data_IF_508800642562
#
_entry.id   IF_508800642562
#
_cell.length_a   1.000
_cell.length_b   1.000
_cell.length_c   1.000
_cell.angle_alpha   90.00
_cell.angle_beta   90.00
_cell.angle_gamma   90.00
#
_symmetry.space_group_name_H-M   'P 1'
#
loop_
_entity.id
_entity.type
_entity.pdbx_description
1 polymer ?
#
# COMPACT_ATOMS: atom_id res chain seq x y z
N UNK A 1 -10.52 12.01 -7.93
CA UNK A 1 -9.43 12.12 -8.85
C UNK A 1 -8.45 13.24 -8.17
N UNK A 2 -7.72 12.92 -7.63
CA UNK A 2 -7.12 14.21 -6.88
C UNK A 2 -5.76 13.94 -6.35
N UNK A 3 -4.63 14.62 -6.85
CA UNK A 3 -3.00 14.59 -6.25
C UNK A 3 -3.47 14.77 -4.50
N UNK A 4 -2.32 14.01 -3.75
CA UNK A 4 -2.29 14.52 -2.34
C UNK A 4 -1.77 15.66 -2.28
N UNK A 5 -2.63 16.68 -2.14
CA UNK A 5 -2.48 17.44 -1.29
C UNK A 5 -3.58 18.31 -0.48
N UNK A 6 -3.97 19.77 -0.06
CA UNK A 6 -4.36 20.15 0.92
C UNK A 6 -5.88 20.09 -0.07
N UNK A 7 -5.87 20.36 -1.17
CA UNK A 7 -7.32 20.64 -1.84
C UNK A 7 -7.86 19.16 -1.69
N UNK A 8 -7.37 17.88 -2.25
CA UNK A 8 -7.82 16.51 -2.02
C UNK A 8 -8.41 16.58 -1.34
N UNK A 9 -7.69 16.99 0.37
CA UNK A 9 -8.02 16.70 1.77
C UNK A 9 -8.95 17.44 1.71
N UNK A 10 -9.11 18.57 1.74
CA UNK A 10 -10.70 19.10 1.87
C UNK A 10 -12.18 18.79 1.25
N UNK A 11 -11.67 18.23 0.22
CA UNK A 11 -12.70 17.70 -0.52
C UNK A 11 -12.95 16.32 -0.21
N UNK A 12 -11.88 15.45 0.37
CA UNK A 12 -12.40 14.53 0.85
C UNK A 12 -12.99 14.12 2.12
N UNK A 13 -12.65 15.22 3.16
CA UNK A 13 -13.22 15.41 4.14
C UNK A 13 -14.80 16.28 4.01
N UNK A 14 -14.67 17.60 3.15
CA UNK A 14 -15.93 17.50 2.89
C UNK A 14 -16.78 16.92 1.97
N UNK A 15 -16.95 16.06 1.29
CA UNK A 15 -17.91 14.99 0.96
C UNK A 15 -18.45 14.11 2.26
N UNK A 16 -17.49 13.56 3.08
CA UNK A 16 -17.95 12.67 3.77
C UNK A 16 -18.45 13.70 5.20
N UNK A 17 -18.32 14.97 5.49
CA UNK A 17 -19.05 15.50 5.94
C UNK A 17 -20.30 15.98 5.59
N UNK A 18 -20.56 16.04 4.07
CA UNK A 18 -21.51 15.94 3.44
C UNK A 18 -22.41 14.59 3.45
N UNK A 19 -21.97 13.72 3.96
CA UNK A 19 -22.49 12.00 4.12
C UNK A 19 -22.16 11.70 2.62
N UNK A 20 -21.68 12.00 1.83
CA UNK A 20 -21.43 11.31 0.66
C UNK A 20 -19.48 10.41 1.00
N UNK A 21 -20.03 9.32 0.44
CA UNK A 21 -19.09 8.35 0.06
C UNK A 21 -17.92 8.42 -1.19
N UNK A 22 -16.87 9.46 -0.72
CA UNK A 22 -16.09 9.09 -1.80
C UNK A 22 -15.09 8.02 -2.15
N UNK A 23 -15.06 7.90 -3.78
CA UNK A 23 -14.44 7.16 -4.82
C UNK A 23 -12.92 7.28 -4.96
N UNK A 24 -11.97 6.49 -4.44
CA UNK A 24 -10.71 6.97 -4.98
C UNK A 24 -10.32 6.27 -6.26
N UNK A 25 -9.95 6.99 -7.09
CA UNK A 25 -9.48 6.37 -8.16
C UNK A 25 -7.62 6.88 -8.41
N UNK A 26 -7.23 5.92 -8.79
CA UNK A 26 -6.16 5.95 -8.97
C UNK A 26 -5.86 6.54 -10.56
N UNK A 27 -5.08 7.88 -10.48
CA UNK A 27 -4.86 8.40 -11.59
C UNK A 27 -3.14 8.00 -11.87
N UNK A 28 -2.24 7.23 -11.08
CA UNK A 28 -1.34 6.90 -11.50
C UNK A 28 -0.49 6.04 -13.20
N UNK A 29 -1.63 5.19 -13.14
CA UNK A 29 -1.39 4.29 -14.35
C UNK A 29 -2.89 3.97 -15.08
N UNK A 30 -3.18 4.71 -16.28
CA UNK A 30 -4.66 4.99 -16.74
C UNK A 30 -5.52 5.33 -16.21
N UNK A 31 -5.09 6.17 -16.05
CA UNK A 31 -6.80 7.48 -15.38
C UNK A 31 -7.94 7.55 -15.96
N UNK A 32 -7.87 7.34 -17.32
CA UNK A 32 -8.83 7.70 -18.20
C UNK A 32 -9.89 5.84 -18.10
N UNK A 33 -9.25 5.00 -18.43
CA UNK A 33 -9.76 3.72 -18.06
C UNK A 33 -9.95 3.24 -16.55
N UNK A 34 -9.45 4.09 -15.51
CA UNK A 34 -10.03 3.60 -14.01
C UNK A 34 -10.84 4.99 -13.46
N UNK A 35 -11.12 5.56 -14.05
CA UNK A 35 -12.55 6.69 -14.30
C UNK A 35 -13.60 5.67 -15.28
N UNK A 36 -13.68 5.36 -16.01
CA UNK A 36 -14.63 4.83 -16.50
C UNK A 36 -15.22 3.14 -15.93
N UNK A 37 -13.65 2.83 -15.10
CA UNK A 37 -14.18 1.48 -14.41
C UNK A 37 -14.90 1.64 -13.51
N UNK A 38 -14.27 2.83 -12.26
CA UNK A 38 -14.82 3.22 -11.48
C UNK A 38 -16.50 3.60 -11.25
N UNK A 39 -16.89 4.56 -12.22
CA UNK A 39 -18.88 5.15 -12.84
C UNK A 39 -19.30 3.97 -12.82
N UNK A 40 -18.59 2.60 -13.83
CA UNK A 40 -19.38 1.64 -14.00
C UNK A 40 -19.44 0.75 -12.57
N UNK A 41 -18.71 0.55 -12.48
CA UNK A 41 -18.80 -0.29 -10.66
C UNK A 41 -19.35 0.04 -9.59
N UNK A 42 -19.59 1.64 -9.18
CA UNK A 42 -19.45 2.70 -8.16
C UNK A 42 -21.38 3.38 -8.48
N UNK A 43 -21.46 3.68 -9.68
CA UNK A 43 -23.11 4.46 -10.54
C UNK A 43 -23.07 5.90 -9.82
N UNK A 44 -21.43 6.80 -9.66
CA UNK A 44 -21.41 7.86 -9.43
C UNK A 44 -21.69 8.83 -10.75
N UNK A 45 -21.75 10.06 -10.63
CA UNK A 45 -21.91 11.15 -12.01
C UNK A 45 -21.15 12.41 -11.41
N UNK A 46 -20.69 12.20 -10.72
CA UNK A 46 -19.59 13.20 -10.76
C UNK A 46 -17.99 12.91 -10.50
N UNK A 47 -17.15 13.42 -11.17
CA UNK A 47 -15.82 13.39 -11.08
C UNK A 47 -15.03 14.44 -10.48
N UNK A 48 -14.68 14.86 -9.22
CA UNK A 48 -13.68 16.02 -9.02
C UNK A 48 -12.23 15.67 -9.35
N UNK A 49 -11.72 16.53 -10.12
CA UNK A 49 -10.01 16.67 -10.43
C UNK A 49 -9.74 18.04 -10.39
N UNK A 50 -8.04 18.42 -11.48
CA UNK A 50 -7.70 19.19 -11.56
C UNK A 50 -7.49 19.41 -12.74
N UNK A 51 -7.37 20.23 -13.72
CA UNK A 51 -6.79 20.83 -14.98
C UNK A 51 -5.40 20.09 -15.05
N UNK A 52 -4.65 20.79 -14.24
CA UNK A 52 -3.02 20.60 -14.34
C UNK A 52 -2.81 18.57 -13.99
N UNK A 53 -3.72 17.99 -13.59
CA UNK A 53 -3.54 16.45 -13.60
C UNK A 53 -3.85 15.70 -14.78
N UNK A 54 -4.79 16.33 -15.50
CA UNK A 54 -5.19 15.64 -16.05
C UNK A 54 -4.03 16.21 -17.51
N UNK A 55 -3.92 17.23 -18.01
CA UNK A 55 -2.63 17.60 -18.86
C UNK A 55 -1.11 16.20 -18.04
N UNK A 56 -1.01 16.32 -17.00
CA UNK A 56 0.15 15.89 -16.25
C UNK A 56 0.19 14.11 -16.29
N UNK A 57 -1.46 13.66 -16.86
CA UNK A 57 -1.08 12.24 -16.75
C UNK A 57 -2.28 11.57 -18.33
N UNK A 58 -1.89 12.59 -19.13
CA UNK A 58 -2.35 12.46 -20.25
C UNK A 58 -3.80 12.03 -20.69
N UNK A 59 -4.88 12.29 -19.46
CA UNK A 59 -6.53 12.00 -19.46
C UNK A 59 -7.32 12.68 -19.72
N UNK A 60 -7.52 12.15 -21.13
CA UNK A 60 -8.87 13.01 -21.70
C UNK A 60 -10.08 13.69 -20.59
N UNK A 61 -10.26 15.01 -20.82
CA UNK A 61 -11.53 15.25 -19.77
C UNK A 61 -12.81 13.99 -20.60
N UNK A 62 -13.59 14.08 -19.07
CA UNK A 62 -14.64 12.92 -19.46
C UNK A 62 -16.31 13.90 -19.00
N UNK A 63 -17.14 13.98 -19.14
CA UNK A 63 -18.61 14.77 -19.57
C UNK A 63 -18.52 15.00 -17.89
N UNK A 64 -18.25 14.28 -17.09
CA UNK A 64 -18.70 14.23 -15.13
C UNK A 64 -17.67 15.06 -14.56
N UNK A 65 -16.58 15.15 -15.23
CA UNK A 65 -15.10 15.74 -14.67
C UNK A 65 -15.64 17.22 -14.26
N UNK A 66 -15.34 17.48 -12.87
CA UNK A 66 -15.92 19.14 -12.33
C UNK A 66 -14.31 19.39 -11.81
N UNK A 67 -13.93 20.56 -11.91
CA UNK A 67 -12.15 20.93 -11.55
C UNK A 67 -12.21 21.97 -10.70
N UNK A 68 -11.57 21.79 -9.28
CA UNK A 68 -11.25 22.71 -8.36
C UNK A 68 -11.09 23.84 -8.73
N UNK A 69 -10.66 23.99 -9.95
CA UNK A 69 -10.30 25.66 -9.93
C UNK A 69 -11.31 26.32 -10.37
N UNK A 70 -12.51 25.55 -11.30
CA UNK A 70 -13.62 26.11 -11.62
C UNK A 70 -14.99 26.09 -10.16
N UNK A 71 -14.14 24.85 -9.32
CA UNK A 71 -15.55 25.33 -7.98
C UNK A 71 -14.47 26.58 -7.33
N UNK A 72 -13.57 26.82 -6.92
CA UNK A 72 -13.09 28.04 -6.35
C UNK A 72 -13.67 29.35 -6.45
N UNK A 73 -13.12 29.52 -8.30
CA UNK A 73 -13.96 30.39 -8.73
C UNK A 73 -15.22 30.76 -8.74
N UNK A 74 -16.02 29.89 -8.84
CA UNK A 74 -17.37 30.03 -8.86
C UNK A 74 -18.12 30.25 -7.23
N UNK A 75 -16.80 30.36 -6.49
CA UNK A 75 -17.48 30.77 -4.98
C UNK A 75 -17.58 31.99 -4.99
N UNK A 76 -18.63 32.24 -4.45
CA UNK A 76 -19.13 33.75 -4.52
C UNK A 76 -18.89 34.84 -2.89
N UNK A 77 -18.83 35.55 -2.94
CA UNK A 77 -18.63 36.36 -1.46
C UNK A 77 -20.06 36.01 -0.66
N UNK A 78 -21.16 35.88 -0.94
CA UNK A 78 -21.84 35.14 -0.09
C UNK A 78 -21.48 33.46 0.69
N UNK A 79 -21.63 32.70 -0.36
CA UNK A 79 -21.08 31.56 -0.15
C UNK A 79 -19.72 31.53 1.32
N UNK A 80 -18.99 32.35 0.62
CA UNK A 80 -17.98 32.35 1.96
C UNK A 80 -18.16 33.05 3.41
N UNK A 81 -18.77 34.00 3.14
CA UNK A 81 -19.29 34.92 4.19
C UNK A 81 -20.39 33.53 5.10
N UNK A 82 -20.91 33.19 4.30
CA UNK A 82 -21.76 32.42 4.61
C UNK A 82 -21.03 30.90 6.04
N UNK A 83 -20.15 30.63 4.74
CA UNK A 83 -19.32 29.42 5.38
C UNK A 83 -18.24 30.09 6.69
N UNK A 84 -17.68 31.43 6.29
CA UNK A 84 -16.96 32.05 7.38
C UNK A 84 -18.30 32.11 9.38
N UNK A 85 -19.14 32.04 8.80
CA UNK A 85 -20.20 32.52 9.95
C UNK A 85 -20.64 31.25 10.46
N UNK A 86 -20.67 30.24 9.92
CA UNK A 86 -21.03 28.78 10.28
C UNK A 86 -19.90 28.19 11.03
N UNK A 87 -18.58 28.51 10.56
CA UNK A 87 -17.44 28.20 10.84
C UNK A 87 -16.99 28.69 12.75
N UNK A 88 -17.81 29.65 13.30
CA UNK A 88 -17.92 30.54 14.08
C UNK A 88 -18.59 29.87 15.11
N UNK A 89 -19.65 28.75 14.81
CA UNK A 89 -20.58 28.76 15.47
C UNK A 89 -19.85 27.74 16.37
N UNK A 90 -20.84 27.35 17.72
CA UNK A 90 -20.29 26.34 18.88
C UNK A 90 -20.49 25.05 18.23
N UNK A 91 -18.98 24.28 18.74
CA UNK A 91 -19.21 23.03 18.38
C UNK A 91 -20.59 22.12 18.56
N UNK A 92 -21.20 22.17 19.81
CA UNK A 92 -22.31 21.50 20.15
C UNK A 92 -23.75 22.14 19.00
N UNK A 93 -23.54 22.73 18.28
CA UNK A 93 -24.25 23.51 17.30
C UNK A 93 -24.07 22.99 15.93
N UNK A 94 -22.60 22.46 15.44
CA UNK A 94 -22.21 21.91 14.39
C UNK A 94 -22.44 20.60 14.55
N UNK A 95 -22.49 20.28 15.71
CA UNK A 95 -22.27 18.61 16.12
C UNK A 95 -24.07 18.14 15.58
N UNK A 96 -24.98 18.98 16.04
CA UNK A 96 -26.13 18.84 16.09
C UNK A 96 -26.54 19.16 14.56
N UNK A 97 -26.02 20.00 13.80
CA UNK A 97 -26.39 19.90 12.22
C UNK A 97 -25.86 18.91 11.65
N UNK A 98 -24.75 18.38 11.99
CA UNK A 98 -24.32 17.23 11.35
C UNK A 98 -25.16 16.05 11.57
N UNK A 99 -25.78 15.72 12.77
CA UNK A 99 -26.31 14.65 12.76
C UNK A 99 -25.34 13.19 13.47
N UNK A 100 -26.49 12.50 14.23
CA UNK A 100 -25.78 11.57 14.59
C UNK A 100 -24.74 10.66 13.42
N UNK A 101 -23.29 10.18 13.71
CA UNK A 101 -22.70 9.95 12.69
C UNK A 101 -23.03 7.62 12.44
N UNK A 102 -23.40 7.63 11.28
CA UNK A 102 -23.40 6.12 11.49
C UNK A 102 -21.88 5.58 11.43
N UNK A 103 -21.67 5.02 11.73
CA UNK A 103 -20.30 4.81 11.87
C UNK A 103 -20.39 3.27 10.79
N UNK A 104 -21.25 2.44 10.69
CA UNK A 104 -21.17 1.13 9.93
C UNK A 104 -21.42 1.77 8.25
N UNK A 105 -21.94 3.00 8.11
CA UNK A 105 -22.01 3.12 6.41
C UNK A 105 -20.46 3.47 5.85
N UNK A 106 -20.64 3.13 4.46
CA UNK A 106 -18.77 3.44 4.01
C UNK A 106 -18.43 4.84 4.03
N UNK A 107 -17.22 5.25 4.67
CA UNK A 107 -16.76 6.33 4.63
C UNK A 107 -15.66 6.39 3.50
N UNK A 108 -15.87 5.54 2.63
CA UNK A 108 -14.33 5.72 1.43
C UNK A 108 -14.77 3.83 0.50
N UNK A 109 -14.55 4.01 -0.56
CA UNK A 109 -14.27 3.09 -1.78
C UNK A 109 -13.11 2.99 -2.19
N UNK A 110 -12.55 2.20 -2.10
CA UNK A 110 -11.30 2.08 -2.93
C UNK A 110 -10.94 1.08 -3.50
N UNK A 111 -10.20 0.98 -4.89
CA UNK A 111 -10.01 -0.29 -5.50
C UNK A 111 -8.40 -0.89 -4.98
N UNK A 112 -8.40 -2.30 -5.18
CA UNK A 112 -7.74 -3.23 -4.79
C UNK A 112 -6.46 -2.90 -6.59
N UNK A 113 -4.90 -2.77 -5.53
CA UNK A 113 -4.27 -3.37 -7.10
C UNK A 113 -4.55 -4.90 -7.74
N UNK A 114 -5.06 -5.19 -7.61
CA UNK A 114 -4.88 -6.45 -7.67
C UNK A 114 -4.12 -7.47 -8.90
N UNK A 115 -3.66 -8.39 -8.90
CA UNK A 115 -2.84 -9.44 -9.77
C UNK A 115 -3.89 -10.52 -10.60
N UNK A 116 -5.37 -9.89 -10.29
CA UNK A 116 -6.24 -10.44 -10.69
C UNK A 116 -7.17 -9.52 -12.26
N UNK A 117 -8.02 -10.37 -12.70
CA UNK A 117 -8.29 -9.82 -14.07
C UNK A 117 -9.06 -8.48 -13.87
N UNK A 118 -9.64 -8.27 -12.75
CA UNK A 118 -10.44 -6.59 -12.69
C UNK A 118 -9.89 -6.13 -10.72
N UNK A 119 -9.81 -5.17 -10.95
CA UNK A 119 -9.62 -4.77 -9.58
C UNK A 119 -10.80 -4.89 -8.71
N UNK A 120 -11.03 -5.14 -7.63
CA UNK A 120 -11.56 -5.46 -6.39
C UNK A 120 -12.16 -4.35 -5.92
N UNK A 121 -13.64 -3.84 -5.94
CA UNK A 121 -14.41 -2.83 -5.11
C UNK A 121 -14.18 -2.79 -3.27
N UNK A 122 -13.52 -2.04 -2.63
CA UNK A 122 -13.26 -2.09 -1.00
C UNK A 122 -14.22 -1.23 -0.48
N UNK A 123 -15.19 -1.35 0.46
CA UNK A 123 -15.88 -0.67 1.11
C UNK A 123 -15.15 -0.58 2.42
N UNK A 124 -15.09 0.77 2.92
CA UNK A 124 -14.44 0.88 4.43
C UNK A 124 -15.60 1.69 5.13
N UNK A 125 -15.88 1.37 5.98
CA UNK A 125 -16.91 2.31 7.07
C UNK A 125 -15.92 3.02 7.84
N UNK A 126 -16.61 4.58 8.29
CA UNK A 126 -16.19 5.20 9.29
C UNK A 126 -15.45 4.34 10.57
N UNK A 127 -16.41 3.52 10.91
CA UNK A 127 -15.62 1.85 12.62
C UNK A 127 -14.30 1.46 11.54
N UNK A 128 -14.65 0.80 10.46
CA UNK A 128 -13.10 0.11 10.32
C UNK A 128 -11.85 1.48 10.64
N UNK A 129 -11.85 2.95 9.92
CA UNK A 129 -10.75 3.34 9.74
C UNK A 129 -10.73 4.13 10.64
N UNK A 130 -11.97 4.59 11.92
CA UNK A 130 -11.31 5.14 13.42
C UNK A 130 -10.51 3.98 14.09
N UNK A 131 -11.17 2.37 13.78
CA UNK A 131 -10.76 1.40 14.61
C UNK A 131 -9.32 1.10 14.59
N UNK A 132 -8.88 1.40 13.40
CA UNK A 132 -7.59 0.68 12.65
C UNK A 132 -6.41 1.69 13.31
N UNK A 133 -7.04 3.14 13.22
CA UNK A 133 -6.09 4.58 13.90
C UNK A 133 -5.86 4.60 14.66
N UNK A 134 -7.07 4.17 15.61
CA UNK A 134 -6.57 4.56 17.38
C UNK A 134 -5.63 3.17 17.75
N UNK A 135 -6.19 1.78 17.34
CA UNK A 135 -5.23 0.54 17.51
C UNK A 135 -4.08 1.01 16.82
N UNK A 136 -3.15 1.23 15.59
CA UNK A 136 -2.10 1.41 14.99
C UNK A 136 -1.68 3.16 16.16
N UNK A 137 -1.97 3.62 16.44
CA UNK A 137 -1.80 4.92 17.15
C UNK A 137 -1.44 4.52 18.51
N UNK A 138 -2.01 4.24 19.16
CA UNK A 138 -1.90 3.43 20.59
C UNK A 138 -0.21 2.72 20.40
N UNK A 139 -0.56 1.62 19.95
CA UNK A 139 0.92 0.79 19.55
C UNK A 139 2.63 1.78 19.01
N UNK A 140 2.05 2.71 18.70
CA UNK A 140 3.06 3.23 17.97
C UNK A 140 3.51 4.77 18.35
N UNK A 141 2.54 4.70 19.76
CA UNK A 141 2.90 5.69 20.56
C UNK A 141 3.01 7.29 19.75
N UNK A 142 1.81 7.54 18.55
CA UNK A 142 2.12 8.81 17.93
C UNK A 142 1.49 10.31 18.47
N UNK A 143 0.79 9.61 19.21
CA UNK A 143 0.22 10.68 20.32
C UNK A 143 0.80 12.26 20.64
N UNK A 144 2.39 11.87 20.94
CA UNK A 144 3.06 13.14 21.16
C UNK A 144 3.80 13.81 19.48
N UNK A 145 3.40 13.55 18.68
CA UNK A 145 4.00 14.00 17.35
C UNK A 145 3.02 14.88 16.69
N UNK A 146 3.44 15.50 16.27
CA UNK A 146 2.72 16.67 15.95
C UNK A 146 2.71 17.39 14.23
N UNK A 147 3.82 16.52 13.60
CA UNK A 147 3.88 16.64 11.85
C UNK A 147 4.11 15.31 11.05
N UNK A 148 3.50 14.96 10.30
CA UNK A 148 3.40 14.19 9.36
C UNK A 148 4.04 14.44 8.10
N UNK A 149 4.86 13.30 7.49
CA UNK A 149 4.81 13.97 6.05
C UNK A 149 3.90 13.24 5.24
N UNK A 150 3.23 13.68 4.28
CA UNK A 150 2.06 13.28 3.87
C UNK A 150 2.53 12.95 2.11
N UNK A 151 2.79 12.69 1.73
CA UNK A 151 3.67 12.13 0.64
C UNK A 151 2.62 10.88 -0.72
N UNK A 152 2.04 9.94 0.66
CA UNK A 152 1.78 8.73 -0.05
C UNK A 152 0.58 9.22 -0.96
N UNK A 153 0.11 8.49 -1.92
CA UNK A 153 -1.40 8.86 -2.94
C UNK A 153 -2.75 8.52 -2.42
N UNK A 154 -3.13 8.85 -2.12
CA UNK A 154 -4.96 9.34 -1.24
C UNK A 154 -5.55 8.17 -1.90
N UNK A 155 -5.26 7.56 -3.01
CA UNK A 155 -6.16 6.95 -3.98
C UNK A 155 -5.82 4.86 -3.55
N UNK A 156 -4.53 5.36 -2.36
CA UNK A 156 -4.27 3.85 -1.57
C UNK A 156 -4.37 4.03 -0.35
N UNK A 157 -5.33 2.93 0.44
CA UNK A 157 -5.41 3.11 1.58
C UNK A 157 -4.37 3.43 2.65
N UNK A 158 -3.08 3.16 2.43
CA UNK A 158 -2.10 3.37 2.79
C UNK A 158 -1.76 5.10 3.20
N UNK A 159 -1.63 5.64 1.98
CA UNK A 159 -1.73 6.82 1.87
C UNK A 159 -2.71 7.63 2.41
N UNK A 160 -4.45 7.08 2.00
CA UNK A 160 -5.78 7.85 2.42
C UNK A 160 -5.95 7.66 4.41
N UNK A 161 -5.66 6.49 4.95
CA UNK A 161 -5.58 6.08 6.50
C UNK A 161 -4.81 7.10 6.92
N UNK A 162 -3.54 6.49 6.71
CA UNK A 162 -1.82 7.12 7.50
C UNK A 162 -1.87 9.00 6.83
N UNK A 163 -2.00 9.23 5.56
CA UNK A 163 -1.48 10.99 5.51
C UNK A 163 -2.54 11.54 5.76
N UNK A 164 -3.97 11.29 5.57
CA UNK A 164 -5.42 12.20 5.24
C UNK A 164 -5.66 11.93 7.02
N UNK A 165 -6.26 10.68 7.09
CA UNK A 165 -7.55 10.30 8.31
C UNK A 165 -6.53 10.50 9.48
N UNK A 166 -5.25 10.01 9.82
CA UNK A 166 -4.96 10.07 11.31
C UNK A 166 -4.11 11.59 11.58
N UNK A 167 -3.57 12.18 10.57
CA UNK A 167 -3.02 13.53 11.26
C UNK A 167 -4.58 14.09 11.23
N UNK A 168 -5.94 13.90 10.79
CA UNK A 168 -7.29 14.52 11.02
C UNK A 168 -7.51 14.64 12.12
N UNK A 169 -7.54 12.84 12.64
CA UNK A 169 -8.60 12.46 13.64
C UNK A 169 -7.30 12.77 15.05
N UNK A 170 -6.08 12.83 14.86
CA UNK A 170 -5.30 13.03 15.81
C UNK A 170 -4.78 14.46 16.30
N UNK A 171 -5.23 15.45 15.17
CA UNK A 171 -4.53 16.85 15.34
C UNK A 171 -3.52 16.87 14.72
N UNK A 172 -3.11 16.47 13.97
CA UNK A 172 -1.77 16.69 13.52
C UNK A 172 -1.76 17.53 12.50
N UNK A 173 -0.40 18.35 12.26
CA UNK A 173 0.19 19.03 10.76
C UNK A 173 0.11 17.94 9.89
N UNK A 174 -0.60 17.86 8.85
CA UNK A 174 -0.16 17.17 7.05
C UNK A 174 0.41 18.22 6.59
N UNK A 175 1.91 17.39 6.30
CA UNK A 175 3.08 18.01 5.30
C UNK A 175 2.76 17.55 3.77
N UNK A 176 1.67 18.17 2.90
CA UNK A 176 1.40 17.58 1.48
C UNK A 176 2.51 17.84 0.61
N UNK A 177 3.00 17.17 0.00
CA UNK A 177 3.23 16.83 -1.36
C UNK A 177 2.68 15.80 -2.64
N UNK A 178 2.58 15.91 -3.96
CA UNK A 178 1.68 15.63 -4.68
C UNK A 178 2.78 14.36 -5.28
N UNK A 179 3.98 14.64 -5.59
CA UNK A 179 4.70 13.20 -5.90
C UNK A 179 5.48 12.65 -4.96
N UNK A 180 5.48 11.58 -5.00
CA UNK A 180 6.05 11.08 -4.04
C UNK A 180 7.91 10.30 -4.65
N UNK A 181 7.57 10.46 -6.16
CA UNK A 181 8.80 9.93 -6.79
C UNK A 181 9.95 11.17 -7.10
N UNK A 182 9.74 12.56 -6.97
CA UNK A 182 10.48 13.63 -6.49
C UNK A 182 11.78 13.55 -5.33
N UNK A 183 12.33 12.75 -5.14
CA UNK A 183 13.11 12.35 -4.21
C UNK A 183 13.87 13.39 -3.46
N UNK A 184 14.48 14.17 -4.83
CA UNK A 184 15.47 15.63 -4.03
C UNK A 184 14.31 16.41 -3.29
N UNK A 185 13.26 16.84 -3.95
CA UNK A 185 12.27 17.81 -3.64
C UNK A 185 11.85 17.14 -2.18
N UNK A 186 11.26 15.75 -1.81
CA UNK A 186 10.32 15.29 -1.09
C UNK A 186 12.17 15.36 0.44
N UNK A 187 13.17 15.09 0.05
CA UNK A 187 14.42 15.50 0.73
C UNK A 187 14.44 17.02 1.40
N UNK A 188 14.41 17.70 0.67
CA UNK A 188 14.10 19.11 0.95
C UNK A 188 13.48 19.88 1.94
N UNK A 189 11.96 18.74 1.64
CA UNK A 189 10.86 19.39 1.86
C UNK A 189 10.79 18.75 3.52
N UNK A 190 11.82 17.12 3.90
CA UNK A 190 11.57 16.76 5.55
C UNK A 190 12.56 17.94 6.03
N UNK A 191 13.89 18.30 5.60
CA UNK A 191 14.57 19.61 5.80
C UNK A 191 13.86 20.32 6.85
N UNK A 192 13.30 20.99 5.60
CA UNK A 192 12.90 22.43 5.78
C UNK A 192 11.51 22.41 6.71
N UNK A 193 10.64 21.50 6.94
CA UNK A 193 9.56 21.26 7.46
C UNK A 193 9.28 20.47 8.88
N UNK A 194 10.83 19.72 8.88
CA UNK A 194 10.91 19.09 10.01
C UNK A 194 10.07 18.05 10.60
N UNK A 195 9.39 17.43 9.64
CA UNK A 195 8.64 16.21 10.02
C UNK A 195 8.66 15.64 10.87
N UNK A 196 7.88 14.58 11.71
CA UNK A 196 8.30 14.21 13.53
C UNK A 196 8.13 12.16 12.68
N UNK A 197 6.73 12.16 11.91
CA UNK A 197 6.55 10.80 11.28
C UNK A 197 6.93 10.45 9.69
N UNK A 198 7.64 9.55 9.43
CA UNK A 198 8.19 9.90 7.97
C UNK A 198 7.74 8.34 7.81
N UNK A 199 6.80 8.02 6.78
CA UNK A 199 5.94 7.10 6.59
C UNK A 199 6.10 6.58 4.87
N UNK A 200 6.51 5.44 4.65
CA UNK A 200 6.83 5.28 3.01
C UNK A 200 6.55 4.12 2.36
N UNK A 201 6.86 3.52 1.38
CA UNK A 201 6.98 2.22 0.87
C UNK A 201 8.44 2.35 0.82
N UNK A 202 9.46 1.01 0.52
CA UNK A 202 10.82 1.10 0.45
C UNK A 202 11.38 1.77 -0.27
N UNK A 203 10.40 1.68 -1.17
CA UNK A 203 11.40 2.31 -2.87
C UNK A 203 11.19 4.21 -2.43
N UNK A 204 10.38 4.72 -1.98
CA UNK A 204 10.59 6.06 -1.69
C UNK A 204 11.41 6.49 -0.60
N UNK A 205 10.76 5.60 0.29
CA UNK A 205 11.99 5.43 1.37
C UNK A 205 13.78 5.68 1.20
N UNK A 206 13.86 5.10 0.59
CA UNK A 206 15.29 4.48 -0.35
C UNK A 206 16.21 5.93 -0.94
N UNK A 207 14.99 6.05 -1.64
CA UNK A 207 14.89 7.83 -2.45
C UNK A 207 14.91 8.75 -1.33
N UNK A 208 14.78 9.00 -0.27
CA UNK A 208 14.73 10.05 0.05
C UNK A 208 15.50 9.87 0.95
N UNK A 209 16.15 8.81 1.58
CA UNK A 209 17.52 8.88 2.14
C UNK A 209 18.82 8.93 1.38
N UNK A 210 18.87 8.32 0.21
CA UNK A 210 19.50 8.79 -0.69
C UNK A 210 20.09 10.27 -1.02
N UNK A 211 19.12 11.01 -0.96
CA UNK A 211 18.99 12.50 -1.27
C UNK A 211 19.49 13.35 -0.01
N UNK A 212 19.31 12.85 1.36
CA UNK A 212 19.24 13.59 2.55
C UNK A 212 20.53 14.02 3.09
N UNK A 213 20.81 14.48 3.66
CA UNK A 213 22.62 14.69 4.72
C UNK A 213 22.21 14.75 5.60
N UNK A 214 23.54 14.21 6.47
CA UNK A 214 23.91 13.92 7.91
C UNK A 214 22.80 15.18 8.56
N UNK A 215 21.99 15.18 9.44
CA UNK A 215 21.31 15.94 10.29
C UNK A 215 19.87 16.04 9.58
N UNK A 216 19.75 15.67 8.34
CA UNK A 216 18.45 16.10 7.53
C UNK A 216 17.21 15.64 8.42
N UNK A 217 17.21 14.20 9.02
CA UNK A 217 16.59 13.69 9.86
C UNK A 217 16.08 13.47 11.11
N UNK A 218 16.77 14.93 11.94
CA UNK A 218 17.03 14.91 13.43
C UNK A 218 15.52 15.09 13.77
N UNK A 219 14.24 15.38 13.40
CA UNK A 219 13.51 15.37 13.44
C UNK A 219 12.06 14.22 13.64
N UNK A 220 13.14 13.44 13.13
CA UNK A 220 12.00 12.17 12.87
C UNK A 220 12.10 11.64 14.14
N UNK A 221 10.94 10.95 14.67
CA UNK A 221 10.80 10.26 15.88
C UNK A 221 10.79 8.78 15.32
N UNK A 222 9.77 9.02 14.11
CA UNK A 222 9.31 7.36 13.86
C UNK A 222 9.40 7.38 12.47
N UNK A 223 10.07 6.20 11.86
CA UNK A 223 10.30 5.95 10.14
C UNK A 223 9.77 4.41 9.55
N UNK A 224 8.30 4.62 9.34
CA UNK A 224 7.54 3.28 8.97
C UNK A 224 7.69 2.90 7.25
N UNK A 225 8.04 1.65 7.50
CA UNK A 225 8.09 1.47 6.11
C UNK A 225 6.77 -0.26 5.94
N UNK A 226 6.11 0.25 5.10
CA UNK A 226 5.21 -0.37 4.57
C UNK A 226 4.61 -0.97 3.20
N UNK A 227 3.73 -1.96 2.87
CA UNK A 227 3.27 -2.00 1.83
C UNK A 227 4.30 -3.35 0.70
N UNK A 228 5.31 -2.84 1.01
CA UNK A 228 6.13 -3.88 0.82
C UNK A 228 7.31 -4.27 1.71
N UNK A 229 8.28 -5.73 1.22
CA UNK A 229 9.33 -6.06 2.23
C UNK A 229 10.38 -5.10 2.14
N UNK A 230 10.79 -4.90 3.75
CA UNK A 230 12.08 -3.40 3.39
C UNK A 230 13.06 -3.97 3.35
N UNK A 231 14.12 -4.02 2.40
CA UNK A 231 16.02 -4.50 1.91
C UNK A 231 16.43 -4.30 3.48
N UNK A 232 16.99 -5.15 3.95
CA UNK A 232 17.92 -4.66 4.56
C UNK A 232 19.35 -3.43 4.92
N UNK A 233 19.65 -3.83 3.23
CA UNK A 233 20.63 -2.07 2.65
C UNK A 233 19.50 -1.06 3.23
N UNK A 234 18.64 -0.69 3.24
CA UNK A 234 17.78 0.09 3.67
C UNK A 234 17.94 0.41 5.43
N UNK A 235 17.57 -0.70 5.78
CA UNK A 235 17.51 -0.37 7.17
C UNK A 235 18.96 0.31 7.51
N UNK A 236 20.19 -0.39 7.26
CA UNK A 236 21.64 -0.16 7.27
C UNK A 236 21.47 1.29 7.07
N UNK A 237 21.18 1.75 6.07
CA UNK A 237 21.29 3.07 5.51
C UNK A 237 20.99 3.67 6.22
N UNK A 238 19.36 3.84 6.59
CA UNK A 238 18.69 4.88 7.80
C UNK A 238 19.46 5.10 9.20
N UNK A 239 20.37 3.82 9.65
CA UNK A 239 20.74 3.68 10.80
C UNK A 239 22.10 3.86 10.87
N UNK A 240 22.94 4.04 9.53
CA UNK A 240 24.36 4.55 9.34
C UNK A 240 24.56 6.05 9.38
N UNK A 241 23.11 6.77 8.56
CA UNK A 241 23.06 8.36 8.35
C UNK A 241 22.35 8.87 9.28
N UNK A 242 21.62 8.49 9.68
CA UNK A 242 20.74 9.18 10.52
C UNK A 242 20.60 9.02 11.99
N UNK A 243 20.81 7.28 12.48
CA UNK A 243 21.12 7.02 13.79
C UNK A 243 19.05 6.52 13.71
N UNK A 244 18.46 6.31 12.61
CA UNK A 244 17.44 5.77 12.55
C UNK A 244 17.05 4.67 12.28
N UNK A 245 15.72 3.69 13.30
CA UNK A 245 15.54 2.23 12.96
C UNK A 245 14.16 2.30 12.08
N UNK A 246 14.00 1.65 10.99
CA UNK A 246 12.93 1.77 10.42
C UNK A 246 12.23 0.27 10.96
N UNK A 247 10.57 0.43 11.22
CA UNK A 247 9.92 0.15 11.79
C UNK A 247 9.00 -0.45 10.34
N UNK A 248 8.54 -1.75 10.27
CA UNK A 248 8.06 -2.38 9.53
C UNK A 248 6.44 -2.38 9.70
N UNK A 249 5.84 -2.69 8.76
CA UNK A 249 3.81 -2.99 9.29
C UNK A 249 3.58 -3.31 8.04
N UNK A 250 2.54 -4.12 8.12
CA UNK A 250 2.01 -5.00 7.31
C UNK A 250 0.37 -4.71 7.03
N UNK A 251 -0.03 -5.09 6.24
CA UNK A 251 -1.60 -4.90 5.79
C UNK A 251 -2.30 -4.65 4.94
N UNK A 252 -3.24 -4.91 4.70
CA UNK A 252 -4.11 -4.70 3.00
C UNK A 252 -5.29 -3.53 2.97
N UNK A 253 -5.97 -3.59 1.80
CA UNK A 253 -6.67 -2.98 1.50
C UNK A 253 -8.25 -2.91 2.35
N UNK A 254 -8.39 -4.15 2.37
CA UNK A 254 -9.68 -4.90 3.15
C UNK A 254 -9.54 -5.25 4.83
N UNK A 255 -8.48 -4.46 5.27
CA UNK A 255 -8.08 -4.13 6.79
C UNK A 255 -7.71 -2.57 7.24
N UNK A 256 -7.93 -2.18 6.08
CA UNK A 256 -8.37 -0.40 6.64
C UNK A 256 -7.01 0.58 6.96
N UNK A 257 -5.79 0.26 7.23
CA UNK A 257 -4.57 -1.31 6.14
C UNK A 257 -4.45 -1.89 7.35
N UNK A 258 -4.01 -1.40 8.55
CA UNK A 258 -3.07 -2.02 9.27
C UNK A 258 -3.63 -3.41 10.01
N UNK A 259 -2.67 -4.57 9.68
CA UNK A 259 -3.02 -5.59 10.29
C UNK A 259 -1.92 -6.23 11.67
N UNK A 260 -0.66 -5.24 11.55
CA UNK A 260 0.32 -5.41 12.41
C UNK A 260 1.39 -4.67 12.11
N UNK A 261 2.16 -3.99 13.04
CA UNK A 261 3.84 -3.37 13.07
C UNK A 261 4.60 -3.80 14.30
N UNK A 262 5.75 -3.18 13.64
CA UNK A 262 6.71 -3.67 14.99
C UNK A 262 6.10 -2.68 15.77
N UNK A 263 6.51 -2.67 17.23
CA UNK A 263 6.33 -1.80 18.18
C UNK A 263 7.24 -0.70 18.49
N UNK A 264 6.68 0.48 18.90
CA UNK A 264 7.93 1.49 19.25
C UNK A 264 8.58 0.81 20.34
N UNK A 265 10.17 0.62 20.26
CA UNK A 265 11.04 0.14 21.27
C UNK A 265 11.20 -1.28 21.57
N UNK A 266 10.46 -2.04 20.26
CA UNK A 266 10.86 -3.54 19.96
C UNK A 266 10.56 -3.86 18.82
N UNK A 267 11.21 -3.08 18.27
CA UNK A 267 11.39 -3.89 16.60
C UNK A 267 12.54 -4.92 16.34
N UNK A 268 11.34 -5.63 15.45
CA UNK A 268 11.77 -7.04 15.62
C UNK A 268 12.44 -7.10 13.68
N UNK A 269 13.67 -6.77 13.25
CA UNK A 269 13.86 -6.15 11.94
C UNK A 269 13.86 -7.77 10.94
N UNK A 270 12.84 -7.67 10.27
CA UNK A 270 12.55 -8.63 9.10
C UNK A 270 11.05 -9.41 9.53
N UNK A 271 10.49 -8.84 10.10
CA UNK A 271 9.56 -9.36 11.01
C UNK A 271 8.27 -8.01 10.40
N UNK A 272 7.20 -8.67 10.22
CA UNK A 272 5.97 -7.69 9.91
C UNK A 272 5.13 -7.06 11.47
N UNK A 273 5.96 -7.09 12.43
CA UNK A 273 5.42 -6.65 13.77
C UNK A 273 4.25 -7.57 14.53
N UNK A 274 3.87 -7.26 15.20
CA UNK A 274 2.86 -8.11 16.20
C UNK A 274 1.11 -7.19 15.46
N UNK A 275 0.37 -8.05 16.05
CA UNK A 275 -0.67 -7.84 15.34
C UNK A 275 -1.44 -6.63 16.41
N UNK A 276 -2.30 -5.13 15.78
CA UNK A 276 -2.40 -4.32 16.36
C UNK A 276 -3.33 -4.17 17.29
N UNK A 277 -3.80 -3.58 18.46
CA UNK A 277 -4.60 -4.06 19.34
C UNK A 277 -5.97 -3.97 18.84
N UNK A 278 -6.62 -4.50 19.09
CA UNK A 278 -8.21 -5.38 18.44
C UNK A 278 -8.04 -6.22 17.31
N UNK A 279 -7.25 -6.78 16.63
CA UNK A 279 -7.13 -7.58 15.66
C UNK A 279 -6.17 -9.06 15.86
N UNK A 280 -6.91 -9.53 15.18
CA UNK A 280 -6.51 -11.20 15.50
C UNK A 280 -6.00 -11.48 14.42
N UNK A 281 -4.98 -12.25 14.71
CA UNK A 281 -4.52 -13.07 13.54
C UNK A 281 -4.06 -14.63 14.33
N UNK A 282 -4.56 -15.28 13.28
CA UNK A 282 -4.61 -16.86 12.85
C UNK A 282 -4.25 -17.20 11.65
N UNK A 283 -3.04 -18.28 11.82
CA UNK A 283 -2.52 -18.88 10.59
C UNK A 283 -3.32 -20.74 10.69
N UNK A 284 -3.70 -20.54 9.09
CA UNK A 284 -4.24 -22.09 9.31
C UNK A 284 -2.95 -22.69 7.78
N UNK A 285 -2.97 -24.09 8.17
CA UNK A 285 -2.40 -24.63 6.85
C UNK A 285 -3.21 -24.96 5.76
N UNK A 286 -2.58 -24.38 4.68
CA UNK A 286 -3.26 -23.69 3.85
C UNK A 286 -4.39 -25.42 2.78
N UNK A 287 -3.88 -26.14 3.09
CA UNK A 287 -4.32 -27.42 2.94
C UNK A 287 -5.69 -28.11 3.31
N UNK A 288 -5.56 -28.12 4.97
CA UNK A 288 -6.43 -28.82 5.76
C UNK A 288 -7.41 -27.96 6.59
N UNK A 289 -6.83 -26.24 6.10
CA UNK A 289 -8.09 -25.67 7.29
C UNK A 289 -7.49 -25.42 8.68
N UNK A 290 -6.38 -26.30 9.20
CA UNK A 290 -5.86 -26.60 10.62
C UNK A 290 -5.43 -25.53 11.08
N UNK A 291 -5.58 -25.04 12.35
CA UNK A 291 -4.56 -24.27 13.09
C UNK A 291 -3.35 -24.87 12.92
N UNK A 292 -1.87 -23.64 12.55
CA UNK A 292 -0.41 -24.42 12.30
C UNK A 292 -0.32 -23.84 13.79
N UNK A 293 1.10 -24.60 14.30
CA UNK A 293 1.86 -24.59 15.29
C UNK A 293 3.00 -22.90 15.24
N UNK A 294 3.25 -22.62 16.02
CA UNK A 294 4.30 -21.65 16.32
C UNK A 294 5.24 -21.93 15.26
N UNK A 295 5.82 -20.96 14.38
CA UNK A 295 7.03 -21.06 13.19
C UNK A 295 6.41 -22.06 12.25
N UNK A 296 5.16 -22.53 12.02
CA UNK A 296 4.67 -23.16 11.14
C UNK A 296 3.85 -22.47 9.80
N UNK A 297 4.20 -22.34 8.40
CA UNK A 297 3.86 -21.37 7.47
C UNK A 297 2.40 -21.67 7.01
N UNK A 298 1.40 -21.08 6.98
CA UNK A 298 0.09 -21.03 6.49
C UNK A 298 -0.60 -19.71 5.98
N UNK A 299 -1.93 -19.87 5.87
CA UNK A 299 -2.35 -18.85 5.48
C UNK A 299 -2.33 -17.89 6.56
N UNK A 300 -2.24 -16.78 6.39
CA UNK A 300 -3.01 -15.15 7.56
C UNK A 300 -4.09 -15.02 7.23
N UNK A 301 -4.56 -15.16 8.50
CA UNK A 301 -6.33 -14.90 8.45
C UNK A 301 -6.28 -13.73 9.19
N UNK A 302 -7.37 -12.93 9.44
CA UNK A 302 -7.61 -11.70 10.44
C UNK A 302 -8.71 -11.45 10.58
N UNK A 303 -9.10 -10.82 11.77
CA UNK A 303 -10.18 -10.70 12.27
C UNK A 303 -10.39 -8.96 13.14
N UNK A 304 -11.15 -8.56 13.60
CA UNK A 304 -10.98 -7.24 14.18
C UNK A 304 -11.99 -5.93 13.30
N UNK A 305 -12.20 -5.18 13.94
CA UNK A 305 -13.54 -4.25 13.57
C UNK A 305 -12.67 -3.40 12.31
N UNK A 306 -10.97 -3.49 11.65
CA UNK A 306 -10.52 -2.79 10.72
C UNK A 306 -10.79 -3.44 9.70
N UNK A 307 -11.32 -4.92 9.54
CA UNK A 307 -11.90 -5.75 8.47
C UNK A 307 -13.03 -4.95 7.75
N UNK A 308 -12.50 -4.78 6.25
CA UNK A 308 -13.84 -4.29 5.62
C UNK A 308 -15.38 -5.70 5.67
N UNK A 309 -16.37 -4.64 5.54
CA UNK A 309 -17.79 -5.01 5.30
C UNK A 309 -17.75 -6.37 4.02
N UNK A 310 -17.25 -5.84 2.96
CA UNK A 310 -17.34 -6.78 1.84
C UNK A 310 -16.49 -6.04 0.76
N UNK A 311 -16.81 -6.63 -0.73
CA UNK A 311 -16.77 -6.22 -1.75
C UNK A 311 -17.80 -5.43 -2.23
N UNK A 312 -17.89 -3.80 -2.97
CA UNK A 312 -19.51 -3.78 -3.45
C UNK A 312 -19.68 -4.22 -4.29
N UNK A 313 -21.15 -4.86 -4.16
CA UNK A 313 -21.85 -5.68 -5.11
C UNK A 313 -21.46 -7.14 -5.73
N UNK A 314 -20.86 -7.53 -5.00
CA UNK A 314 -19.50 -8.92 -5.35
C UNK A 314 -19.46 -9.73 -3.76
N UNK A 315 -20.75 -10.24 -3.38
CA UNK A 315 -21.17 -11.43 -1.94
C UNK A 315 -20.39 -12.36 -2.30
N UNK A 316 -20.18 -12.86 -3.32
CA UNK A 316 -19.43 -14.15 -3.96
C UNK A 316 -17.98 -13.64 -3.69
N UNK A 317 -17.48 -13.11 -3.80
CA UNK A 317 -16.10 -12.80 -3.52
C UNK A 317 -16.06 -12.54 -2.08
N UNK A 318 -16.98 -11.53 -1.43
CA UNK A 318 -17.35 -11.66 -0.04
C UNK A 318 -17.08 -12.96 0.66
N UNK A 319 -17.77 -13.79 0.31
CA UNK A 319 -17.78 -15.16 0.95
C UNK A 319 -16.84 -16.10 0.91
N UNK A 320 -15.93 -16.17 -0.04
CA UNK A 320 -14.93 -16.80 0.09
C UNK A 320 -13.57 -16.32 0.33
N UNK A 321 -14.20 -14.64 0.81
CA UNK A 321 -12.72 -14.08 1.57
C UNK A 321 -13.04 -14.17 3.27
N UNK A 322 -14.32 -13.56 3.39
CA UNK A 322 -14.81 -13.73 4.58
C UNK A 322 -15.55 -14.95 5.24
N UNK A 323 -15.11 -15.32 6.01
CA UNK A 323 -15.70 -16.35 6.34
C UNK A 323 -15.57 -16.67 8.37
N UNK A 324 -16.88 -16.90 8.83
CA UNK A 324 -16.88 -16.31 10.39
C UNK A 324 -16.39 -15.64 10.40
N UNK A 325 -15.89 -14.25 9.95
CA UNK A 325 -15.79 -12.79 10.30
C UNK A 325 -13.96 -13.18 10.54
N UNK A 326 -13.42 -14.20 9.77
CA UNK A 326 -12.20 -14.00 9.69
C UNK A 326 -11.81 -13.39 7.96
N UNK A 327 -11.18 -12.80 7.55
CA UNK A 327 -10.65 -12.49 6.45
C UNK A 327 -9.59 -13.08 5.69
N UNK A 328 -9.29 -13.88 4.75
CA UNK A 328 -8.17 -14.27 4.32
C UNK A 328 -7.50 -13.64 3.28
N UNK A 329 -6.56 -12.80 3.52
CA UNK A 329 -5.48 -11.96 3.22
C UNK A 329 -4.95 -12.80 2.03
N UNK A 330 -4.83 -14.09 1.80
CA UNK A 330 -4.15 -14.36 0.54
C UNK A 330 -2.43 -14.56 0.58
N UNK A 331 -2.12 -14.17 1.86
CA UNK A 331 -0.75 -14.13 2.16
C UNK A 331 -0.61 -15.38 2.65
N UNK A 332 0.60 -15.79 2.85
CA UNK A 332 1.29 -16.71 3.80
C UNK A 332 2.19 -16.19 4.65
N UNK A 333 2.33 -17.15 6.14
CA UNK A 333 3.30 -16.40 6.90
C UNK A 333 3.22 -17.28 7.84
N UNK A 334 4.08 -16.85 8.95
CA UNK A 334 3.67 -18.01 10.60
C UNK A 334 3.86 -16.21 11.87
N UNK A 335 3.19 -17.37 12.33
CA UNK A 335 3.97 -15.93 13.98
C UNK A 335 5.08 -17.33 14.43
N UNK A 336 5.78 -15.96 15.33
CA UNK A 336 6.90 -16.97 16.08
C UNK A 336 6.45 -17.00 17.87
N UNK A 337 7.44 -17.33 18.19
CA UNK A 337 7.40 -17.91 19.78
C UNK A 337 6.92 -16.50 20.66
N UNK A 338 7.64 -15.34 20.27
CA UNK A 338 7.50 -13.92 20.84
C UNK A 338 5.94 -13.12 20.29
N UNK A 339 5.26 -13.78 19.14
CA UNK A 339 4.11 -13.36 18.64
C UNK A 339 3.98 -12.71 18.13
N UNK A 340 5.87 -12.10 16.95
CA UNK A 340 5.36 -11.73 15.71
C UNK A 340 5.26 -12.22 14.47
N UNK A 341 4.13 -11.42 13.65
CA UNK A 341 4.31 -12.58 11.99
C UNK A 341 5.06 -11.93 11.64
N UNK A 342 5.23 -12.73 10.19
CA UNK A 342 6.44 -13.45 9.60
C UNK A 342 6.06 -13.34 8.05
N UNK A 343 6.00 -12.51 6.89
CA UNK A 343 5.49 -12.70 5.80
C UNK A 343 6.44 -13.78 4.91
N UNK A 344 5.94 -14.38 4.22
CA UNK A 344 6.33 -15.37 3.25
C UNK A 344 5.97 -15.35 2.33
N UNK A 345 5.21 -14.40 1.12
CA UNK A 345 4.74 -14.11 0.22
C UNK A 345 3.26 -14.41 0.01
N UNK A 346 2.41 -13.93 -1.33
CA UNK A 346 1.09 -14.15 -1.63
C UNK A 346 1.32 -16.03 -1.86
N UNK A 347 0.17 -16.11 -1.05
CA UNK A 347 -0.04 -17.85 -1.75
C UNK A 347 0.28 -17.94 -4.12
N UNK A 348 -0.47 -16.96 -4.19
CA UNK A 348 -0.65 -17.17 -5.82
C UNK A 348 1.46 -16.10 -6.02
N UNK A 349 1.68 -16.15 -5.46
CA UNK A 349 3.15 -16.32 -5.88
C UNK A 349 4.52 -17.71 -5.25
N UNK A 350 3.21 -18.76 -5.10
CA UNK A 350 3.68 -19.84 -4.76
C UNK A 350 3.34 -20.95 -6.41
N UNK A 351 4.23 -21.05 -7.40
CA UNK A 351 4.14 -22.18 -8.45
C UNK A 351 4.42 -23.95 -7.99
N UNK A 352 3.85 -24.49 -8.63
CA UNK A 352 3.81 -25.37 -8.88
C UNK A 352 4.21 -26.36 -9.56
N UNK A 353 5.38 -26.89 -9.14
CA UNK A 353 6.41 -27.18 -10.12
C UNK A 353 7.00 -29.02 -9.66
N UNK A 354 6.82 -29.80 -10.86
CA UNK A 354 6.68 -31.32 -10.42
C UNK A 354 6.13 -31.85 -9.31
N UNK A 355 4.99 -31.53 -9.07
CA UNK A 355 4.04 -31.50 -7.56
C UNK A 355 4.88 -30.66 -6.45
N UNK A 356 5.55 -30.11 -6.04
CA UNK A 356 6.35 -29.46 -5.04
C UNK A 356 5.79 -27.58 -5.22
N UNK A 357 5.42 -27.47 -3.99
CA UNK A 357 5.14 -26.14 -3.74
C UNK A 357 6.64 -25.05 -3.94
N UNK A 358 6.60 -24.17 -4.80
CA UNK A 358 7.82 -23.00 -4.70
C UNK A 358 7.45 -21.47 -4.66
N UNK A 359 7.80 -21.34 -3.47
CA UNK A 359 7.86 -20.19 -3.03
C UNK A 359 8.75 -18.65 -4.62
N UNK A 360 8.24 -18.42 -5.31
CA UNK A 360 9.08 -17.04 -6.17
C UNK A 360 9.65 -16.14 -4.99
N UNK A 361 8.89 -15.44 -4.08
CA UNK A 361 9.65 -15.04 -3.46
C UNK A 361 10.69 -14.94 -3.08
N UNK A 362 11.26 -16.36 -2.56
CA UNK A 362 12.25 -17.26 -1.67
C UNK A 362 13.12 -17.25 -3.09
N UNK A 363 12.58 -17.30 -4.25
CA UNK A 363 14.12 -17.55 -5.49
C UNK A 363 14.30 -16.43 -5.79
N UNK A 364 12.90 -15.39 -5.05
CA UNK A 364 13.90 -13.88 -5.30
C UNK A 364 14.62 -13.14 -4.67
N UNK A 365 14.49 -13.40 -2.94
CA UNK A 365 15.35 -12.85 -2.32
C UNK A 365 16.97 -13.89 -2.47
N UNK A 366 16.98 -14.97 -2.83
CA UNK A 366 18.25 -15.75 -3.36
C UNK A 366 18.88 -15.22 -4.45
N UNK A 367 18.32 -14.99 -5.74
CA UNK A 367 18.52 -14.47 -6.46
C UNK A 367 19.32 -12.92 -6.29
N UNK A 368 18.41 -11.90 -5.44
CA UNK A 368 18.81 -10.36 -5.15
C UNK A 368 20.24 -10.82 -4.34
N UNK A 369 20.26 -12.13 -3.37
CA UNK A 369 21.59 -11.99 -2.54
C UNK A 369 22.80 -12.61 -3.52
N UNK A 370 22.82 -12.95 -4.69
CA UNK A 370 23.87 -13.09 -5.51
C UNK A 370 23.96 -12.49 -6.16
N UNK A 371 23.42 -11.35 -6.80
CA UNK A 371 23.32 -10.12 -7.64
C UNK A 371 24.20 -8.81 -7.02
N UNK A 372 24.37 -8.16 -7.71
CA UNK A 372 24.85 -6.64 -7.31
C UNK A 372 23.69 -5.48 -6.83
N UNK A 373 23.56 -5.00 -6.06
CA UNK A 373 22.71 -3.31 -5.02
C UNK A 373 22.36 -2.79 -6.53
N UNK A 374 22.43 -2.82 -7.38
CA UNK A 374 22.23 -1.89 -9.08
C UNK A 374 21.23 -2.53 -9.66
N UNK A 375 21.29 -3.96 -9.68
CA UNK A 375 20.70 -4.32 -10.21
C UNK A 375 19.48 -5.22 -9.70
N UNK A 376 18.30 -4.52 -10.10
CA UNK A 376 17.17 -5.31 -9.67
C UNK A 376 17.03 -6.60 -10.60
N UNK A 377 16.12 -7.34 -9.43
CA UNK A 377 16.01 -8.57 -10.20
C UNK A 377 14.47 -9.21 -9.48
N UNK A 378 13.82 -9.85 -10.14
CA UNK A 378 12.56 -11.07 -9.89
C UNK A 378 12.47 -11.84 -10.37
N UNK A 379 11.54 -12.80 -10.09
CA UNK A 379 10.94 -14.13 -10.65
C UNK A 379 9.90 -14.07 -11.35
N UNK A 380 9.11 -14.57 -12.52
CA UNK A 380 7.60 -15.33 -12.98
C UNK A 380 8.24 -15.87 -13.56
N UNK A 381 6.73 -17.03 -13.47
CA UNK A 381 6.34 -17.90 -13.88
C UNK A 381 5.54 -18.08 -15.01
N UNK A 382 6.55 -18.93 -16.12
CA UNK A 382 5.49 -19.11 -17.60
C UNK A 382 5.18 -20.80 -17.55
N UNK A 383 4.07 -21.02 -18.29
CA UNK A 383 3.49 -22.48 -18.33
C UNK A 383 4.78 -22.91 -19.33
N UNK A 384 5.11 -24.46 -18.70
CA UNK A 384 5.87 -25.29 -19.29
C UNK A 384 5.01 -27.53 -19.27
N UNK A 385 5.32 -27.35 -21.21
CA UNK A 385 4.61 -28.40 -21.21
C UNK A 385 4.82 -29.40 -20.42
N UNK A 386 6.27 -29.97 -19.61
CA UNK A 386 6.49 -30.78 -19.56
C UNK A 386 6.40 -31.04 -17.78
N UNK A 387 6.07 -29.61 -16.75
CA UNK A 387 6.27 -29.79 -15.41
C UNK A 387 5.26 -28.69 -15.16
N UNK A 388 4.39 -28.43 -16.07
CA UNK A 388 3.42 -27.39 -16.18
C UNK A 388 3.75 -25.79 -15.89
N UNK A 389 4.67 -25.38 -14.70
CA UNK A 389 4.98 -24.35 -14.77
C UNK A 389 6.88 -24.58 -14.83
N UNK A 390 7.69 -23.22 -15.19
CA UNK A 390 8.78 -22.81 -14.90
C UNK A 390 9.32 -21.55 -14.85
N UNK A 391 10.04 -21.11 -13.64
CA UNK A 391 10.69 -20.13 -13.27
C UNK A 391 11.60 -19.21 -14.16
N UNK A 392 11.34 -18.17 -14.57
CA UNK A 392 12.04 -17.21 -15.16
C UNK A 392 12.75 -16.09 -14.51
N UNK A 393 14.13 -15.72 -14.11
CA UNK A 393 14.70 -14.49 -13.66
C UNK A 393 14.69 -13.32 -14.51
N UNK A 394 14.10 -11.98 -13.91
CA UNK A 394 14.33 -10.78 -14.58
C UNK A 394 14.91 -10.12 -13.78
N UNK A 395 15.80 -9.61 -14.82
CA UNK A 395 17.18 -8.85 -14.72
C UNK A 395 16.77 -6.91 -15.16
N UNK A 396 17.53 -5.81 -14.57
CA UNK A 396 17.71 -4.83 -15.17
C UNK A 396 18.72 -4.58 -16.11
N UNK A 397 19.68 -5.38 -15.86
CA UNK A 397 21.06 -5.65 -16.79
C UNK A 397 20.95 -7.16 -17.00
N UNK A 398 22.22 -7.29 -17.66
CA UNK A 398 22.93 -8.62 -18.50
C UNK A 398 23.51 -9.02 -16.87
N UNK A 399 23.24 -10.34 -16.79
CA UNK A 399 23.71 -11.25 -15.42
C UNK A 399 24.18 -12.58 -16.21
N UNK A 400 25.48 -13.22 -15.52
CA UNK A 400 26.11 -14.49 -16.15
C UNK A 400 25.28 -15.47 -16.04
N UNK A 401 24.24 -16.22 -16.72
CA UNK A 401 22.98 -17.00 -16.22
C UNK A 401 23.79 -18.72 -15.54
N UNK A 402 25.58 -19.04 -15.81
CA UNK A 402 25.94 -19.84 -15.29
C UNK A 402 26.49 -20.10 -14.28
N UNK A 403 26.70 -18.52 -13.89
CA UNK A 403 27.90 -18.31 -12.71
C UNK A 403 26.73 -17.91 -11.81
N UNK A 404 25.65 -17.17 -11.89
CA UNK A 404 24.83 -17.43 -10.77
C UNK A 404 23.90 -18.28 -10.82
N UNK A 405 23.90 -19.33 -11.70
CA UNK A 405 23.18 -20.47 -12.09
C UNK A 405 23.19 -21.64 -11.19
N UNK A 406 25.17 -21.73 -10.41
CA UNK A 406 25.95 -22.36 -9.77
C UNK A 406 25.80 -21.49 -8.49
N UNK A 407 25.80 -20.54 -8.25
CA UNK A 407 25.50 -19.80 -6.58
C UNK A 407 24.08 -20.40 -6.35
N UNK A 408 23.36 -20.05 -7.08
CA UNK A 408 21.89 -20.21 -6.69
C UNK A 408 21.43 -21.60 -6.38
N UNK A 409 22.04 -22.87 -6.89
CA UNK A 409 22.03 -24.29 -7.39
C UNK A 409 22.88 -24.73 -5.57
N UNK A 410 23.47 -23.57 -4.63
CA UNK A 410 23.70 -24.12 -3.06
C UNK A 410 22.65 -23.42 -2.35
N UNK A 411 21.78 -23.03 -2.71
CA UNK A 411 21.03 -22.73 -1.60
C UNK A 411 19.39 -22.89 -2.14
N UNK A 412 19.74 -23.20 -3.39
CA UNK A 412 17.82 -23.35 -3.91
C UNK A 412 18.02 -25.43 -4.38
N UNK A 413 16.99 -25.78 -4.40
CA UNK A 413 16.67 -27.31 -4.81
C UNK A 413 16.63 -27.25 -6.74
N UNK A 414 16.81 -27.96 -6.93
CA UNK A 414 16.99 -28.48 -8.47
C UNK A 414 15.76 -27.66 -9.13
N UNK A 415 14.34 -27.52 -8.88
CA UNK A 415 13.07 -27.72 -8.78
C UNK A 415 12.69 -25.84 -9.23
N UNK A 416 13.22 -25.51 -8.28
CA UNK A 416 13.18 -24.01 -7.66
C UNK A 416 14.58 -22.96 -8.76
N UNK A 417 15.08 -23.41 -9.57
CA UNK A 417 16.49 -23.19 -10.30
C UNK A 417 15.55 -22.39 -11.42
N UNK A 418 16.10 -21.17 -11.90
CA UNK A 418 15.37 -20.39 -13.23
C UNK A 418 16.00 -21.27 -14.25
N UNK A 419 15.03 -21.48 -14.91
CA UNK A 419 15.54 -21.88 -16.19
C UNK A 419 15.87 -20.99 -17.27
N UNK A 420 15.26 -19.71 -17.24
CA UNK A 420 15.67 -18.74 -18.29
C UNK A 420 16.04 -17.58 -17.62
N UNK A 421 16.69 -16.50 -18.16
CA UNK A 421 17.26 -15.09 -17.90
C UNK A 421 17.08 -14.53 -18.91
N UNK A 422 16.20 -13.16 -18.88
CA UNK A 422 15.56 -12.12 -19.49
C UNK A 422 15.83 -10.65 -18.96
N UNK A 423 16.47 -10.33 -19.50
CA UNK A 423 16.90 -8.60 -19.04
C UNK A 423 15.62 -7.28 -19.57
N UNK A 424 15.07 -7.05 -18.67
CA UNK A 424 14.09 -5.82 -18.96
C UNK A 424 14.50 -4.71 -17.97
N UNK A 425 14.58 -3.26 -18.86
CA UNK A 425 15.86 -2.84 -18.41
C UNK A 425 14.86 -1.38 -17.57
N UNK A 426 13.78 -1.99 -17.49
CA UNK A 426 12.70 -1.07 -16.72
C UNK A 426 12.27 -1.89 -15.96
N UNK A 427 11.60 -2.05 -14.81
CA UNK A 427 10.13 -2.89 -14.19
C UNK A 427 8.87 -1.87 -14.29
N UNK A 428 8.02 -2.52 -14.73
CA UNK A 428 6.72 -1.46 -14.69
C UNK A 428 6.05 -1.65 -13.18
N UNK A 429 5.57 -0.57 -13.03
CA UNK A 429 5.23 0.01 -11.43
C UNK A 429 4.22 -0.07 -11.21
N UNK A 430 3.32 0.12 -9.87
CA UNK A 430 2.12 0.50 -9.59
C UNK A 430 2.46 2.32 -9.11
N UNK A 431 1.29 2.56 -8.88
CA UNK A 431 1.75 4.03 -8.27
C UNK A 431 1.98 3.60 -6.98
N UNK A 432 2.06 2.63 -5.96
CA UNK A 432 2.49 2.42 -4.95
C UNK A 432 4.06 2.34 -4.67
N UNK A 433 4.81 2.46 -6.12
CA UNK A 433 6.14 2.14 -6.08
C UNK A 433 5.99 0.75 -6.73
N UNK A 434 5.61 -0.20 -6.02
CA UNK A 434 5.85 -1.77 -6.36
C UNK A 434 5.64 -2.57 -7.82
N UNK A 435 6.76 -3.37 -8.13
CA UNK A 435 6.50 -4.19 -9.01
C UNK A 435 5.09 -4.70 -9.87
N UNK A 436 4.40 -4.08 -10.89
CA UNK A 436 3.86 -4.72 -11.60
C UNK A 436 3.91 -6.02 -12.34
N UNK A 437 3.73 -7.52 -11.42
CA UNK A 437 4.06 -8.40 -11.96
C UNK A 437 3.34 -8.82 -13.32
N UNK A 438 2.32 -8.24 -13.08
CA UNK A 438 1.16 -8.48 -14.54
C UNK A 438 1.77 -8.08 -15.71
N UNK A 439 2.19 -7.13 -15.73
CA UNK A 439 2.38 -6.37 -16.85
C UNK A 439 4.07 -6.89 -17.15
N UNK A 440 5.00 -7.02 -16.36
CA UNK A 440 6.14 -7.93 -16.50
C UNK A 440 6.15 -9.02 -16.69
N UNK A 441 5.17 -10.07 -16.14
CA UNK A 441 5.05 -11.49 -16.75
C UNK A 441 4.56 -11.46 -18.62
N UNK A 442 3.86 -10.91 -19.00
CA UNK A 442 3.49 -10.54 -20.35
C UNK A 442 4.46 -9.75 -21.11
N UNK A 443 5.19 -8.88 -20.93
CA UNK A 443 6.57 -8.88 -21.68
C UNK A 443 7.42 -9.44 -21.27
N UNK A 444 7.41 -10.45 -20.46
CA UNK A 444 8.37 -11.95 -20.24
C UNK A 444 7.53 -12.17 -21.83
N UNK A 445 6.55 -12.91 -21.21
CA UNK A 445 5.74 -14.33 -22.44
C UNK A 445 5.81 -13.59 -23.75
N UNK A 446 6.04 -12.25 -24.47
CA UNK A 446 5.84 -11.45 -25.56
C UNK A 446 7.17 -11.94 -26.21
N UNK A 447 8.45 -11.72 -25.09
CA UNK A 447 10.00 -11.99 -25.53
C UNK A 447 10.53 -13.23 -25.81
N UNK A 448 9.29 -13.98 -25.26
CA UNK A 448 9.79 -15.58 -25.32
C UNK A 448 9.10 -16.06 -26.58
N UNK A 449 7.90 -15.24 -27.28
CA UNK A 449 7.50 -16.18 -28.04
C UNK A 449 7.93 -15.25 -29.94
N UNK A 450 9.28 -14.59 -29.52
CA UNK A 450 9.37 -13.39 -30.54
C UNK A 450 11.15 -14.27 -30.50
N UNK A 451 11.59 -14.93 -29.72
CA UNK A 451 12.81 -15.78 -29.86
C UNK A 451 12.68 -16.99 -29.90
#
# INVERSE_FOLDING_TARGET
MLPTSSGAALTIIGAVMSRLTPVMINYSTGAEKNCLFAQKKCDFKVIVTTKALLEKTGCKQLPDMVFIEDIMANLGGFEKALAFLKSKLPLSLLKRIAGKPNLDKPAVILFTSGSEKEPKVVQLSQRNLISNIDSFSEMMEIYDMDRLLAVLPYFHVFGLTINLWTPFCLGMTSITYANPLEFKTVAKIIRETQPELLVGTPLFLDGYVRQSKPGDYVSIKLAVSGADKCPEALRTLFKEKHDLDIIEGYGATETSPVISANPRGRNKPGSIGIPIPGTEVRIEHHDTGKACEVNEVGKILVKGEGVMQGYLNDIEETSLRIKSGWYDTGDLGYLDEDGYLWHKGRLKRFVKIGGEMISLVMVEETLNAFTPDEIECCVVELPDSKRGSKIVAVSTSEIDPKALGKQLATELPNLALPKKYVVIREFPRMGSGKTDFRTLTNLVREQEEQG
#
